data_IF_119230966684
#
_entry.id   IF_119230966684
#
_cell.length_a   1.000
_cell.length_b   1.000
_cell.length_c   1.000
_cell.angle_alpha   90.00
_cell.angle_beta   90.00
_cell.angle_gamma   90.00
#
_symmetry.space_group_name_H-M   'P 1'
#
loop_
_entity.id
_entity.type
_entity.pdbx_description
1 polymer ?
#
# COMPACT_ATOMS: atom_id res chain seq x y z
N UNK A 1 -30.61 -37.47 -5.49
CA UNK A 1 -29.74 -36.20 -6.01
C UNK A 1 -30.65 -34.65 -5.54
N UNK A 2 -30.78 -34.20 -4.28
CA UNK A 2 -31.34 -33.16 -4.51
C UNK A 2 -30.27 -31.75 -4.60
N UNK A 3 -30.77 -30.76 -6.11
CA UNK A 3 -30.18 -30.04 -6.52
C UNK A 3 -29.86 -28.81 -5.31
N UNK A 4 -28.96 -28.70 -4.85
CA UNK A 4 -28.26 -27.59 -3.80
C UNK A 4 -29.09 -25.94 -4.51
N UNK A 5 -30.01 -25.24 -4.17
CA UNK A 5 -30.76 -24.04 -5.27
C UNK A 5 -29.95 -23.14 -4.94
N UNK A 6 -28.62 -23.21 -4.41
CA UNK A 6 -28.00 -21.77 -4.56
C UNK A 6 -26.52 -21.93 -5.46
N UNK A 7 -26.86 -22.39 -6.41
CA UNK A 7 -25.65 -22.60 -7.44
C UNK A 7 -25.23 -21.41 -7.91
N UNK A 8 -25.86 -20.45 -7.86
CA UNK A 8 -25.94 -19.15 -8.49
C UNK A 8 -25.65 -17.79 -7.82
N UNK A 9 -25.09 -17.92 -6.68
CA UNK A 9 -24.14 -17.44 -5.62
C UNK A 9 -22.40 -17.26 -6.20
N UNK A 10 -22.57 -16.92 -7.58
CA UNK A 10 -20.93 -16.74 -8.10
C UNK A 10 -20.22 -16.03 -7.39
N UNK A 11 -20.81 -15.19 -6.27
CA UNK A 11 -19.61 -14.01 -5.75
C UNK A 11 -19.33 -14.14 -4.50
N UNK A 12 -18.61 -14.03 -3.75
CA UNK A 12 -18.76 -13.94 -2.28
C UNK A 12 -18.72 -12.72 -1.50
N UNK A 13 -20.08 -12.16 -2.19
CA UNK A 13 -20.49 -10.62 -1.77
C UNK A 13 -21.20 -11.43 0.18
N UNK A 14 -21.48 -10.34 0.89
CA UNK A 14 -22.19 -10.09 2.12
C UNK A 14 -21.19 -11.25 3.49
N UNK A 15 -20.24 -11.28 2.78
CA UNK A 15 -19.01 -12.75 3.71
C UNK A 15 -18.56 -11.62 4.84
N UNK A 16 -19.05 -11.91 6.24
CA UNK A 16 -18.41 -11.24 7.30
C UNK A 16 -16.67 -10.86 7.18
N UNK A 17 -16.16 -10.21 8.13
CA UNK A 17 -14.93 -9.95 7.70
C UNK A 17 -14.21 -11.17 8.37
N UNK A 18 -14.33 -11.67 9.83
CA UNK A 18 -13.83 -12.80 10.51
C UNK A 18 -13.51 -14.29 9.80
N UNK A 19 -14.75 -14.09 9.04
CA UNK A 19 -15.30 -15.21 7.74
C UNK A 19 -14.41 -15.16 6.56
N UNK A 20 -14.08 -14.19 6.09
CA UNK A 20 -13.28 -13.76 5.26
C UNK A 20 -12.05 -13.71 5.53
N UNK A 21 -11.35 -13.57 6.73
CA UNK A 21 -10.03 -13.79 6.63
C UNK A 21 -9.53 -14.79 7.20
N UNK A 22 -10.59 -15.68 8.04
CA UNK A 22 -9.84 -17.09 8.44
C UNK A 22 -10.18 -18.16 7.51
N UNK A 23 -10.90 -17.91 6.26
CA UNK A 23 -10.75 -18.62 5.10
C UNK A 23 -9.10 -19.12 4.42
N UNK A 24 -9.12 -20.36 4.62
CA UNK A 24 -7.69 -21.23 4.31
C UNK A 24 -7.53 -20.83 2.96
N UNK A 25 -8.14 -20.62 2.28
CA UNK A 25 -8.15 -20.27 0.70
C UNK A 25 -8.05 -18.62 0.35
N UNK A 26 -7.85 -18.01 1.35
CA UNK A 26 -8.21 -16.71 0.85
C UNK A 26 -7.35 -16.14 0.66
N UNK A 27 -7.17 -15.56 -1.02
CA UNK A 27 -5.87 -15.38 -1.65
C UNK A 27 -5.49 -13.53 -1.13
N UNK A 28 -6.49 -12.77 -0.25
CA UNK A 28 -6.15 -11.71 0.12
C UNK A 28 -5.05 -11.47 1.31
N UNK A 29 -5.24 -12.58 1.79
CA UNK A 29 -4.13 -12.70 2.84
C UNK A 29 -2.69 -12.71 2.69
N UNK A 30 -1.68 -12.38 2.86
CA UNK A 30 -0.14 -12.09 2.71
C UNK A 30 0.28 -12.24 1.11
N UNK A 31 -0.81 -11.24 0.62
CA UNK A 31 -1.06 -11.26 -1.37
C UNK A 31 0.07 -10.48 -1.99
N UNK A 32 0.94 -9.16 -0.96
CA UNK A 32 1.89 -8.94 -1.62
C UNK A 32 2.73 -9.37 -2.03
N UNK A 33 2.91 -10.01 -0.55
CA UNK A 33 4.29 -11.37 -0.68
C UNK A 33 4.23 -12.31 -1.72
N UNK A 34 3.00 -12.64 -1.82
CA UNK A 34 2.83 -14.36 -2.64
C UNK A 34 2.83 -13.85 -4.71
N UNK A 35 2.30 -12.46 -4.47
CA UNK A 35 2.53 -11.54 -5.82
C UNK A 35 3.99 -11.10 -5.90
N UNK A 36 4.77 -11.20 -5.62
CA UNK A 36 5.93 -10.71 -5.80
C UNK A 36 7.44 -11.58 -5.54
N UNK A 37 6.70 -12.99 -4.75
CA UNK A 37 7.73 -14.32 -4.58
C UNK A 37 7.83 -14.84 -5.96
N UNK A 38 8.42 -15.60 -6.64
CA UNK A 38 8.58 -16.29 -7.38
C UNK A 38 8.12 -18.16 -7.08
N UNK A 39 7.03 -18.09 -7.45
CA UNK A 39 6.41 -19.28 -6.53
C UNK A 39 6.70 -20.42 -7.10
N UNK A 40 7.27 -21.01 -8.58
CA UNK A 40 8.00 -21.57 -8.91
C UNK A 40 8.79 -23.03 -8.42
N UNK A 41 9.82 -21.76 -7.64
CA UNK A 41 10.66 -23.00 -6.50
C UNK A 41 9.92 -23.57 -5.50
N UNK A 42 9.21 -22.63 -4.99
CA UNK A 42 8.14 -23.13 -4.25
C UNK A 42 6.73 -24.12 -3.79
N UNK A 43 6.97 -24.94 -5.51
CA UNK A 43 5.97 -25.53 -5.11
C UNK A 43 5.03 -24.75 -5.83
N UNK A 44 5.10 -23.83 -6.72
CA UNK A 44 3.59 -23.08 -7.16
C UNK A 44 2.47 -22.67 -5.90
N UNK A 45 1.42 -23.48 -6.24
CA UNK A 45 0.34 -23.44 -5.01
C UNK A 45 0.46 -24.51 -4.03
N UNK A 46 0.81 -25.64 -4.38
CA UNK A 46 0.58 -26.71 -3.05
C UNK A 46 0.88 -26.37 -1.60
N UNK A 47 1.40 -24.91 -1.02
CA UNK A 47 2.05 -24.73 0.00
C UNK A 47 0.83 -23.65 0.43
N UNK A 48 -0.25 -22.97 -0.61
CA UNK A 48 -1.08 -21.83 -0.29
C UNK A 48 -1.78 -21.83 1.21
N UNK A 49 -1.79 -22.96 1.66
CA UNK A 49 -2.73 -23.09 3.03
C UNK A 49 -1.73 -22.02 4.10
N UNK A 50 -0.31 -22.90 3.95
CA UNK A 50 0.93 -22.55 4.88
C UNK A 50 1.13 -21.37 4.84
N UNK A 51 1.03 -20.85 3.58
CA UNK A 51 1.41 -19.14 3.39
C UNK A 51 -0.16 -18.46 3.52
N UNK A 52 -0.92 -18.55 3.53
CA UNK A 52 -2.46 -17.49 3.99
C UNK A 52 -2.94 -18.12 5.21
N UNK A 53 -1.94 -18.90 6.20
CA UNK A 53 -2.57 -18.98 7.58
C UNK A 53 -1.77 -17.88 8.61
N UNK A 54 -2.95 -17.84 9.72
CA UNK A 54 -2.62 -16.74 10.23
C UNK A 54 -1.17 -16.71 11.21
N UNK A 55 -0.46 -15.71 11.35
CA UNK A 55 0.73 -15.05 12.13
C UNK A 55 0.12 -15.14 13.51
N UNK A 56 -0.22 -15.82 14.99
CA UNK A 56 -0.23 -14.82 15.91
C UNK A 56 0.63 -14.10 16.35
N UNK A 57 0.79 -12.88 16.83
CA UNK A 57 1.49 -11.96 17.36
C UNK A 57 2.71 -12.81 18.55
N UNK A 58 1.96 -13.67 18.97
CA UNK A 58 2.89 -13.90 19.90
C UNK A 58 3.65 -15.33 18.95
N UNK A 59 3.64 -15.74 17.97
CA UNK A 59 4.28 -16.40 17.80
C UNK A 59 5.81 -15.88 17.28
N UNK A 60 7.09 -16.69 17.67
CA UNK A 60 8.43 -16.73 17.95
C UNK A 60 8.79 -16.70 16.53
N UNK A 61 8.20 -16.87 15.50
CA UNK A 61 9.24 -17.14 14.07
C UNK A 61 7.99 -17.62 13.36
N UNK A 62 8.15 -17.22 11.87
CA UNK A 62 7.47 -17.66 10.67
C UNK A 62 7.30 -19.46 10.55
N UNK A 63 6.98 -20.22 10.05
CA UNK A 63 6.77 -21.13 9.36
C UNK A 63 8.00 -21.19 7.86
N UNK A 64 8.70 -22.35 8.16
CA UNK A 64 9.86 -22.08 6.68
C UNK A 64 9.24 -22.16 5.64
N UNK A 65 8.31 -22.28 5.41
CA UNK A 65 7.53 -22.32 4.17
C UNK A 65 6.99 -20.72 3.83
N UNK A 66 6.62 -20.03 5.26
CA UNK A 66 6.44 -19.09 4.96
C UNK A 66 7.40 -17.70 5.21
N UNK A 67 8.16 -18.38 5.30
CA UNK A 67 9.43 -17.82 5.34
C UNK A 67 10.13 -17.72 4.18
N UNK A 68 10.37 -18.59 3.69
CA UNK A 68 10.41 -18.86 2.26
C UNK A 68 10.09 -17.83 1.11
N UNK A 69 8.60 -18.28 1.17
CA UNK A 69 7.97 -16.82 0.72
C UNK A 69 8.07 -15.68 0.69
N UNK A 70 8.59 -15.35 1.79
CA UNK A 70 9.37 -13.71 2.27
C UNK A 70 9.95 -13.46 1.75
N UNK A 71 11.12 -13.96 1.73
CA UNK A 71 12.56 -14.28 1.11
C UNK A 71 12.50 -14.12 -0.36
N UNK A 72 11.76 -14.37 -1.03
CA UNK A 72 11.54 -14.70 -2.37
C UNK A 72 11.06 -13.38 -2.75
N UNK A 73 10.00 -12.74 -2.05
CA UNK A 73 9.67 -11.73 -2.29
C UNK A 73 10.48 -10.72 -2.13
N UNK A 74 11.20 -10.57 -1.01
CA UNK A 74 12.47 -9.15 -0.41
C UNK A 74 13.09 -9.22 -1.95
N UNK A 75 13.64 -10.31 -2.14
CA UNK A 75 14.90 -10.77 -2.94
C UNK A 75 14.25 -9.84 -4.45
N UNK A 76 13.41 -10.53 -4.86
CA UNK A 76 12.49 -9.97 -5.98
C UNK A 76 12.59 -8.46 -5.88
N UNK A 77 11.93 -7.63 -5.08
CA UNK A 77 11.94 -6.55 -4.76
C UNK A 77 12.89 -5.93 -4.96
N UNK A 78 13.78 -6.38 -4.09
CA UNK A 78 15.58 -5.65 -4.08
C UNK A 78 15.79 -5.36 -5.21
N UNK A 79 16.01 -6.93 -6.41
CA UNK A 79 16.57 -7.08 -7.65
C UNK A 79 16.31 -7.21 -8.66
N UNK A 80 15.56 -7.78 -8.85
CA UNK A 80 14.38 -7.46 -9.64
C UNK A 80 13.98 -6.67 -10.60
N UNK A 81 13.16 -5.44 -9.51
CA UNK A 81 12.39 -4.39 -10.02
C UNK A 81 13.37 -3.52 -9.85
N UNK A 82 13.63 -2.69 -11.44
CA UNK A 82 13.97 -1.80 -11.60
C UNK A 82 13.40 -0.37 -10.05
N UNK A 83 12.33 -0.44 -10.17
CA UNK A 83 11.99 1.05 -9.34
C UNK A 83 10.15 0.27 -8.54
N UNK A 84 9.98 0.60 -7.61
CA UNK A 84 8.78 0.40 -6.48
C UNK A 84 8.17 1.80 -6.18
N UNK A 85 6.51 1.51 -5.87
CA UNK A 85 6.32 2.47 -5.31
C UNK A 85 5.45 2.40 -4.03
N UNK A 86 5.36 3.44 -3.32
CA UNK A 86 4.73 3.20 -1.99
C UNK A 86 3.21 4.00 -1.87
N UNK A 87 2.19 3.78 -1.60
CA UNK A 87 0.64 4.40 -2.05
C UNK A 87 0.81 5.68 -0.71
N UNK A 88 1.41 5.94 0.29
CA UNK A 88 1.42 6.52 1.08
C UNK A 88 2.60 8.21 1.14
N UNK A 89 3.35 7.11 0.11
CA UNK A 89 4.40 8.46 -0.62
C UNK A 89 4.29 9.01 -2.32
N UNK A 90 3.10 9.46 -2.64
CA UNK A 90 3.02 9.60 -3.98
C UNK A 90 4.43 10.43 -4.99
N UNK A 91 4.59 11.55 -3.70
CA UNK A 91 5.47 12.85 -4.55
C UNK A 91 6.78 12.06 -4.57
N UNK A 92 7.15 11.15 -3.62
CA UNK A 92 8.47 10.44 -4.08
C UNK A 92 8.43 9.18 -4.92
N UNK A 93 7.50 8.69 -5.04
CA UNK A 93 6.72 7.59 -6.30
C UNK A 93 7.19 7.98 -7.44
N UNK A 94 6.15 9.35 -7.68
CA UNK A 94 6.54 9.98 -8.97
C UNK A 94 7.20 10.13 -9.24
N UNK A 95 8.43 11.16 -8.25
CA UNK A 95 9.92 11.09 -8.29
C UNK A 95 10.31 10.33 -9.07
N UNK A 96 10.73 9.40 -8.12
CA UNK A 96 11.69 7.83 -8.64
C UNK A 96 11.20 7.08 -10.21
N UNK A 97 9.86 6.86 -10.11
CA UNK A 97 9.36 6.32 -11.71
C UNK A 97 10.65 7.58 -12.26
N UNK A 98 9.59 9.05 -12.88
CA UNK A 98 10.11 9.97 -13.55
C UNK A 98 11.91 9.58 -13.69
N UNK A 99 12.48 9.33 -12.60
CA UNK A 99 14.20 9.27 -12.33
C UNK A 99 14.36 8.14 -13.01
N UNK A 100 13.51 6.99 -12.79
CA UNK A 100 14.10 5.40 -12.96
C UNK A 100 14.05 5.49 -14.63
N UNK A 101 13.28 5.55 -14.90
CA UNK A 101 12.84 5.72 -16.22
C UNK A 101 13.04 6.62 -17.83
N UNK A 102 13.63 7.74 -16.80
CA UNK A 102 13.74 9.32 -17.82
C UNK A 102 12.66 10.18 -18.46
N UNK A 103 11.40 9.61 -17.88
CA UNK A 103 9.88 10.31 -18.66
C UNK A 103 9.44 11.40 -17.01
N UNK A 104 8.54 12.08 -18.14
CA UNK A 104 7.70 13.30 -17.38
C UNK A 104 6.35 13.18 -17.20
N UNK A 105 5.82 13.19 -16.14
CA UNK A 105 3.96 12.88 -16.31
C UNK A 105 3.29 13.87 -16.42
N UNK A 106 2.51 14.18 -16.97
CA UNK A 106 1.71 14.84 -17.29
C UNK A 106 0.71 15.22 -15.72
N UNK A 107 0.46 14.88 -15.32
CA UNK A 107 -0.20 15.10 -14.05
C UNK A 107 0.74 14.55 -12.60
N UNK A 108 0.50 15.48 -12.13
CA UNK A 108 1.11 15.13 -10.52
C UNK A 108 0.36 14.14 -10.09
N UNK A 109 0.59 13.11 -9.35
CA UNK A 109 0.10 11.89 -8.50
C UNK A 109 -0.66 12.70 -7.31
N UNK A 110 0.09 13.76 -6.72
CA UNK A 110 0.05 14.80 -5.62
C UNK A 110 0.00 16.24 -5.68
N UNK A 111 -0.57 16.63 -4.91
CA UNK A 111 -1.03 18.17 -4.43
C UNK A 111 -0.87 18.09 -3.29
N UNK A 112 0.58 19.25 -2.68
CA UNK A 112 0.15 19.64 -0.90
C UNK A 112 -0.49 20.30 -0.66
N UNK A 113 -1.37 20.97 -1.64
CA UNK A 113 -2.20 21.89 -1.11
C UNK A 113 -3.81 21.65 -1.23
N UNK A 114 -4.05 20.17 -1.71
CA UNK A 114 -5.32 19.27 -1.74
C UNK A 114 -5.14 18.34 -0.57
N UNK A 115 -6.75 18.50 0.00
CA UNK A 115 -6.97 17.40 0.63
C UNK A 115 -6.32 16.23 0.30
N UNK A 116 -6.74 15.01 0.91
CA UNK A 116 -5.88 13.75 0.80
C UNK A 116 -7.28 12.94 0.27
N UNK A 117 -7.54 12.25 -0.82
CA UNK A 117 -8.68 11.72 -1.35
C UNK A 117 -9.47 10.22 -0.38
N UNK A 118 -9.63 10.39 0.00
CA UNK A 118 -9.98 9.35 1.12
C UNK A 118 -10.36 8.21 -0.30
N UNK A 119 -9.86 6.99 -0.11
CA UNK A 119 -9.89 5.64 -0.59
C UNK A 119 -10.32 5.02 0.24
N UNK A 120 -11.23 3.89 -1.13
CA UNK A 120 -12.18 2.80 -0.71
C UNK A 120 -12.39 2.04 1.04
N UNK A 121 -10.32 1.93 1.47
CA UNK A 121 -9.32 1.50 2.10
C UNK A 121 -10.71 2.01 3.56
N UNK A 122 -9.81 3.54 2.98
CA UNK A 122 -10.01 4.67 3.91
C UNK A 122 -11.89 4.82 4.62
N UNK A 123 -12.34 4.63 3.59
CA UNK A 123 -14.19 4.89 3.87
C UNK A 123 -14.47 3.11 5.01
N UNK A 124 -13.89 2.09 4.27
CA UNK A 124 -14.22 0.66 5.13
C UNK A 124 -13.24 0.86 6.84
N UNK A 125 -12.36 1.43 6.70
CA UNK A 125 -11.67 1.46 8.00
C UNK A 125 -12.65 2.02 8.73
N UNK A 126 -13.12 3.87 8.83
CA UNK A 126 -13.64 4.62 9.64
C UNK A 126 -15.20 3.67 9.78
N UNK A 127 -15.76 3.08 8.77
CA UNK A 127 -17.38 2.09 8.79
C UNK A 127 -17.25 0.94 10.25
N UNK A 128 -15.57 0.54 10.13
CA UNK A 128 -15.13 -0.63 11.04
C UNK A 128 -15.29 0.43 12.30
N UNK A 129 -14.42 1.44 12.41
CA UNK A 129 -14.24 2.22 13.45
C UNK A 129 -15.40 2.72 14.15
N UNK A 130 -16.76 3.05 13.44
CA UNK A 130 -17.98 3.56 13.84
C UNK A 130 -18.63 2.50 14.10
N UNK A 131 -18.47 1.10 13.72
CA UNK A 131 -19.88 0.04 13.85
C UNK A 131 -19.73 -0.81 15.17
N UNK A 132 -18.36 -0.27 16.13
CA UNK A 132 -18.48 -1.04 17.33
C UNK A 132 -18.10 -2.54 17.30
N UNK A 133 -17.67 -2.80 16.46
CA UNK A 133 -16.43 -4.10 16.42
C UNK A 133 -14.91 -3.95 17.11
N UNK A 134 -14.90 -4.50 18.50
CA UNK A 134 -13.78 -4.09 18.92
C UNK A 134 -12.93 -3.61 18.41
N UNK A 135 -12.48 -2.17 17.91
CA UNK A 135 -11.15 -1.61 17.11
C UNK A 135 -9.83 -2.76 17.42
N UNK A 136 -10.12 -3.13 18.34
CA UNK A 136 -8.75 -4.08 18.37
C UNK A 136 -8.91 -5.53 18.03
N UNK A 137 -9.47 -6.22 17.87
CA UNK A 137 -9.87 -7.09 17.12
C UNK A 137 -9.85 -7.42 15.56
N UNK A 138 -10.57 -6.32 15.04
CA UNK A 138 -10.73 -6.58 13.56
C UNK A 138 -8.87 -6.67 12.82
N UNK A 139 -8.38 -5.28 13.68
CA UNK A 139 -6.98 -5.24 13.19
C UNK A 139 -6.19 -5.84 13.61
N UNK A 140 -6.65 -6.36 14.69
CA UNK A 140 -5.33 -7.87 15.14
C UNK A 140 -5.67 -9.06 14.05
N UNK A 141 -6.51 -9.32 13.64
CA UNK A 141 -7.31 -10.23 13.11
C UNK A 141 -6.25 -10.11 11.65
N UNK A 142 -6.61 -8.81 11.15
CA UNK A 142 -6.10 -8.85 9.71
C UNK A 142 -4.62 -8.69 9.75
N UNK A 143 -4.01 -8.52 10.77
CA UNK A 143 -2.64 -7.41 10.75
C UNK A 143 -1.83 -9.62 11.08
N UNK A 144 -2.61 -10.26 11.74
CA UNK A 144 -2.17 -11.85 12.15
C UNK A 144 -2.22 -12.85 10.40
N UNK A 145 -3.52 -12.50 9.53
CA UNK A 145 -3.39 -12.80 8.50
C UNK A 145 -2.54 -12.41 7.21
N UNK A 146 -1.73 -11.11 7.52
CA UNK A 146 -1.28 -10.32 6.79
C UNK A 146 0.27 -9.89 7.29
N UNK A 147 0.66 -10.79 7.91
CA UNK A 147 2.10 -10.88 8.80
C UNK A 147 2.95 -10.97 7.99
N UNK A 148 3.29 -11.59 6.94
CA UNK A 148 4.28 -11.53 5.95
C UNK A 148 4.09 -10.60 5.06
N UNK A 149 3.11 -9.65 4.21
CA UNK A 149 2.81 -8.29 4.02
C UNK A 149 3.10 -7.42 4.82
N UNK A 150 3.12 -7.28 6.29
CA UNK A 150 3.90 -6.65 7.17
C UNK A 150 5.06 -6.84 7.07
N UNK A 151 5.92 -7.30 7.46
CA UNK A 151 6.91 -7.88 7.14
C UNK A 151 7.92 -7.36 5.69
N UNK A 152 7.36 -7.66 4.51
CA UNK A 152 7.61 -7.20 3.51
C UNK A 152 7.42 -5.54 3.28
N UNK A 153 6.49 -5.32 3.51
CA UNK A 153 6.04 -3.58 3.74
C UNK A 153 7.43 -2.90 4.65
N UNK A 154 7.48 -3.33 5.79
CA UNK A 154 9.17 -2.79 6.46
C UNK A 154 10.14 -2.83 5.54
N UNK A 155 10.19 -3.99 5.28
CA UNK A 155 11.26 -4.22 4.16
C UNK A 155 11.44 -2.77 3.09
N UNK A 156 10.16 -2.68 2.26
CA UNK A 156 9.73 -2.27 1.00
C UNK A 156 9.77 -0.76 1.48
N UNK A 157 10.08 -0.64 2.89
CA UNK A 157 9.71 1.08 3.10
C UNK A 157 11.62 1.24 3.44
N UNK A 158 12.29 0.36 4.28
CA UNK A 158 13.84 0.83 4.31
C UNK A 158 14.16 1.09 2.80
N UNK A 159 14.12 0.00 2.28
CA UNK A 159 14.59 0.14 1.04
C UNK A 159 14.24 1.20 -0.29
N UNK A 160 13.12 1.75 -0.23
CA UNK A 160 12.29 2.98 -0.44
C UNK A 160 13.09 4.18 -0.48
N UNK A 161 13.09 4.29 1.32
CA UNK A 161 13.85 5.59 1.88
C UNK A 161 15.35 5.58 1.77
N UNK A 162 15.89 4.17 1.37
CA UNK A 162 17.22 4.24 0.89
C UNK A 162 17.63 4.36 -0.43
N UNK A 163 16.82 4.15 -1.52
CA UNK A 163 16.88 4.56 -3.18
C UNK A 163 16.57 5.91 -2.82
N UNK A 164 15.30 6.66 -2.20
CA UNK A 164 14.67 7.79 -2.32
C UNK A 164 16.38 8.94 -1.67
N UNK A 165 16.59 8.69 -0.74
CA UNK A 165 17.59 9.50 -0.18
C UNK A 165 19.17 9.93 -0.88
N UNK A 166 19.69 8.23 -1.60
CA UNK A 166 20.77 8.38 -3.17
C UNK A 166 20.31 9.30 -3.93
N UNK A 167 18.83 9.24 -4.61
CA UNK A 167 18.74 9.91 -5.82
C UNK A 167 18.17 11.44 -5.21
N UNK A 168 17.83 11.71 -3.96
CA UNK A 168 17.44 13.04 -3.94
C UNK A 168 19.23 13.77 -3.40
N UNK A 169 20.13 13.07 -2.81
CA UNK A 169 20.98 13.71 -2.59
C UNK A 169 22.22 14.34 -3.59
N UNK A 170 21.76 13.47 -4.66
CA UNK A 170 22.68 13.89 -6.29
C UNK A 170 21.73 14.54 -6.89
N UNK A 171 20.62 14.92 -6.52
CA UNK A 171 20.21 15.82 -7.70
C UNK A 171 19.99 17.52 -7.09
N UNK A 172 20.54 18.20 -8.72
CA UNK A 172 21.25 19.46 -8.91
C UNK A 172 19.60 20.51 -8.73
N UNK A 173 18.81 19.75 -8.70
CA UNK A 173 17.47 20.64 -9.00
C UNK A 173 16.95 20.72 -7.61
N UNK A 174 17.31 20.01 -6.56
CA UNK A 174 17.12 20.15 -4.72
C UNK A 174 17.80 21.44 -4.36
N UNK A 175 17.76 21.93 -3.09
CA UNK A 175 18.30 22.75 -2.67
C UNK A 175 19.29 22.44 -1.79
N UNK A 176 20.76 23.18 -1.50
CA UNK A 176 22.06 22.48 -1.47
C UNK A 176 21.46 22.29 0.22
N UNK A 177 21.16 22.99 0.98
CA UNK A 177 20.48 22.44 2.47
C UNK A 177 19.48 21.26 2.11
N UNK A 178 18.97 21.08 1.38
CA UNK A 178 18.26 19.58 1.70
C UNK A 178 18.77 18.52 1.48
N UNK A 179 19.73 18.84 0.45
CA UNK A 179 20.75 17.60 -0.07
C UNK A 179 22.12 17.39 1.48
N UNK A 180 22.27 18.31 1.99
CA UNK A 180 23.29 18.39 2.66
C UNK A 180 22.60 17.11 4.03
N UNK A 181 21.04 17.67 4.49
CA UNK A 181 20.65 16.73 5.40
C UNK A 181 20.82 15.63 5.09
N UNK A 182 20.60 14.74 4.08
CA UNK A 182 20.99 13.65 3.43
C UNK A 182 22.25 13.22 3.41
N UNK A 183 23.16 13.75 3.04
CA UNK A 183 24.20 13.71 2.95
C UNK A 183 25.16 13.58 4.17
N UNK A 184 24.70 14.10 5.14
CA UNK A 184 25.61 14.51 6.65
C UNK A 184 25.53 12.95 7.28
N UNK A 185 26.69 12.56 7.66
CA UNK A 185 27.50 11.26 8.20
C UNK A 185 26.32 10.93 9.34
N UNK A 186 25.00 10.82 9.19
CA UNK A 186 23.31 9.75 9.53
C UNK A 186 24.43 8.49 9.02
N UNK A 187 23.92 7.88 10.12
CA UNK A 187 23.58 6.11 9.95
C UNK A 187 22.40 6.07 9.22
N UNK A 188 22.63 5.39 7.73
CA UNK A 188 21.40 4.33 7.15
C UNK A 188 19.95 4.46 7.94
N UNK A 189 20.53 4.15 9.06
CA UNK A 189 18.62 4.13 9.45
C UNK A 189 18.21 5.77 9.86
N UNK A 190 19.39 6.39 10.43
CA UNK A 190 18.42 8.03 10.70
C UNK A 190 18.41 8.55 9.18
N UNK A 191 18.77 8.57 8.15
CA UNK A 191 18.30 9.20 6.84
C UNK A 191 17.20 8.16 6.11
N UNK A 192 16.52 6.79 7.08
CA UNK A 192 15.73 6.47 6.62
C UNK A 192 14.63 6.93 7.60
N UNK A 193 14.75 7.23 9.09
CA UNK A 193 13.62 8.13 9.67
C UNK A 193 13.76 9.25 9.24
N UNK A 194 14.49 10.12 8.74
CA UNK A 194 14.34 11.54 7.99
C UNK A 194 13.81 11.48 6.63
N UNK A 195 13.39 10.72 5.97
CA UNK A 195 13.06 10.52 4.54
C UNK A 195 11.24 10.73 4.77
N UNK A 196 10.92 10.04 5.68
CA UNK A 196 9.76 9.66 6.29
C UNK A 196 9.07 10.97 7.63
N UNK A 197 10.33 11.48 7.75
CA UNK A 197 9.82 12.67 8.88
C UNK A 197 8.86 13.57 8.44
N UNK A 198 7.72 14.36 9.00
CA UNK A 198 6.39 14.62 8.40
C UNK A 198 7.01 16.19 8.09
N UNK A 199 8.03 16.68 8.40
CA UNK A 199 8.40 17.88 8.68
C UNK A 199 9.35 18.08 6.90
N UNK A 200 10.31 17.16 7.37
CA UNK A 200 10.98 17.32 6.23
C UNK A 200 10.78 17.04 5.11
N UNK A 201 9.63 15.70 4.79
CA UNK A 201 8.80 15.41 3.67
C UNK A 201 8.22 16.20 3.38
N UNK A 202 7.66 17.27 3.75
CA UNK A 202 6.70 18.32 3.59
C UNK A 202 7.51 19.38 3.08
N UNK A 203 8.63 19.93 3.21
CA UNK A 203 9.78 20.28 2.61
C UNK A 203 9.92 19.99 0.89
N UNK A 204 10.42 18.54 1.40
CA UNK A 204 10.94 17.80 0.09
C UNK A 204 9.49 18.17 -1.08
N UNK A 205 8.31 17.26 -0.84
CA UNK A 205 7.61 17.68 -1.20
C UNK A 205 7.05 19.02 -1.91
N UNK A 206 6.91 20.23 -1.18
CA UNK A 206 6.90 21.36 -1.70
C UNK A 206 7.87 22.03 -2.94
N UNK A 207 9.28 21.33 -2.44
CA UNK A 207 9.83 20.91 -3.89
C UNK A 207 10.04 20.49 -5.31
N UNK A 208 9.60 19.35 -4.75
CA UNK A 208 9.11 18.08 -5.94
C UNK A 208 7.69 18.78 -6.50
N UNK A 209 7.46 18.96 -6.06
CA UNK A 209 5.75 19.69 -6.92
C UNK A 209 6.17 20.73 -7.74
N UNK A 210 6.84 21.62 -6.99
CA UNK A 210 7.44 22.83 -8.37
C UNK A 210 8.60 22.61 -9.27
N UNK A 211 8.86 21.48 -9.31
CA UNK A 211 9.96 20.57 -10.20
C UNK A 211 8.82 20.45 -11.25
N UNK A 212 7.87 19.09 -10.49
CA UNK A 212 7.03 18.67 -11.72
C UNK A 212 6.09 19.51 -12.45
N UNK A 213 5.64 20.73 -11.74
CA UNK A 213 4.50 21.89 -12.32
C UNK A 213 5.57 22.50 -13.59
N UNK A 214 6.67 22.66 -13.39
CA UNK A 214 7.83 23.39 -14.42
C UNK A 214 7.96 22.54 -15.60
N UNK A 215 7.84 20.79 -15.54
CA UNK A 215 8.29 20.01 -16.34
C UNK A 215 7.13 19.58 -17.20
N UNK A 216 5.56 20.24 -16.69
CA UNK A 216 4.24 19.66 -17.30
C UNK A 216 3.63 20.71 -18.62
N UNK A 217 4.40 21.77 -18.52
CA UNK A 217 4.21 22.89 -19.49
C UNK A 217 2.61 23.23 -18.97
N UNK A 218 2.05 24.19 -19.67
CA UNK A 218 0.67 25.13 -19.41
C UNK A 218 -0.05 24.40 -20.20
N UNK A 219 -0.93 23.63 -19.50
CA UNK A 219 -2.19 22.67 -19.88
C UNK A 219 -2.90 22.63 -18.72
N UNK A 220 -4.43 22.45 -18.99
CA UNK A 220 -5.49 22.63 -17.49
C UNK A 220 -5.74 20.83 -17.13
N UNK A 221 -5.48 20.86 -16.06
CA UNK A 221 -5.27 19.11 -15.05
C UNK A 221 -6.46 19.60 -14.05
N UNK A 222 -7.54 20.76 -14.30
CA UNK A 222 -8.28 21.23 -13.06
C UNK A 222 -9.60 20.35 -13.30
N UNK A 223 -10.14 19.86 -14.26
CA UNK A 223 -11.00 19.17 -14.50
C UNK A 223 -11.60 17.81 -14.29
N UNK A 224 -10.95 17.04 -13.53
CA UNK A 224 -10.70 15.65 -13.48
C UNK A 224 -10.35 15.28 -12.41
N UNK A 225 -10.37 15.71 -11.26
CA UNK A 225 -10.20 15.49 -9.64
C UNK A 225 -11.65 15.64 -8.80
N UNK A 226 -12.93 16.61 -9.42
CA UNK A 226 -13.90 16.45 -8.79
C UNK A 226 -14.75 14.88 -8.83
N UNK A 227 -14.57 14.30 -9.70
CA UNK A 227 -14.99 13.22 -10.25
C UNK A 227 -14.76 11.64 -9.64
N UNK A 228 -13.70 12.65 -9.15
CA UNK A 228 -12.94 11.12 -8.19
C UNK A 228 -13.87 10.65 -6.71
N UNK A 229 -14.07 11.83 -6.22
CA UNK A 229 -14.36 11.46 -4.53
C UNK A 229 -15.66 11.02 -4.59
N UNK A 230 -16.80 11.89 -5.39
CA UNK A 230 -18.08 11.38 -5.69
C UNK A 230 -18.05 10.04 -6.19
N UNK A 231 -16.92 9.76 -7.30
CA UNK A 231 -17.22 8.10 -7.64
C UNK A 231 -17.18 7.28 -6.26
N UNK A 232 -15.71 7.35 -5.32
CA UNK A 232 -15.96 6.42 -4.72
C UNK A 232 -16.78 6.33 -3.47
N UNK A 233 -16.91 7.32 -3.24
CA UNK A 233 -18.63 7.59 -2.55
C UNK A 233 -19.91 6.64 -3.05
N UNK A 234 -20.39 6.93 -4.36
CA UNK A 234 -21.19 6.09 -5.12
C UNK A 234 -20.46 4.78 -4.58
N UNK A 235 -19.13 4.21 -4.97
CA UNK A 235 -18.83 3.06 -5.37
C UNK A 235 -19.13 2.36 -3.95
N UNK A 236 -18.74 2.70 -2.85
CA UNK A 236 -18.58 2.48 -1.51
C UNK A 236 -20.34 2.20 -1.28
N UNK A 237 -21.44 3.39 -1.50
CA UNK A 237 -22.46 3.22 -0.96
C UNK A 237 -22.88 2.26 -1.97
N UNK A 238 -23.14 1.59 -3.12
CA UNK A 238 -23.06 0.41 -3.58
C UNK A 238 -22.50 -0.92 -3.09
N UNK A 239 -21.40 -0.67 -2.77
CA UNK A 239 -20.96 -1.92 -2.33
C UNK A 239 -21.37 -2.19 -0.74
N UNK A 240 -21.73 -1.39 -0.08
CA UNK A 240 -22.36 -1.52 1.49
C UNK A 240 -23.90 -1.61 1.34
N UNK A 241 -24.73 -1.50 0.08
CA UNK A 241 -25.57 -1.63 -0.56
C UNK A 241 -26.20 -3.40 -0.86
N UNK A 242 -25.15 -3.67 -1.51
CA UNK A 242 -24.30 -4.66 -2.01
C UNK A 242 -24.12 -5.50 -1.16
N UNK A 243 -23.64 -4.91 0.12
CA UNK A 243 -23.09 -5.95 1.44
C UNK A 243 -25.03 -6.44 2.71
N UNK A 244 -25.78 -5.52 2.20
CA UNK A 244 -27.18 -5.80 3.03
C UNK A 244 -26.39 -4.39 4.53
N UNK A 245 -25.88 -3.90 4.18
CA UNK A 245 -25.52 -2.88 5.37
C UNK A 245 -26.54 -1.51 5.20
N UNK A 246 -27.46 -1.20 4.36
CA UNK A 246 -27.96 -0.23 3.96
C UNK A 246 -28.95 0.44 5.06
N UNK A 247 -29.60 -0.27 6.02
CA UNK A 247 -30.77 -0.04 6.69
C UNK A 247 -30.39 -0.27 7.74
N UNK A 248 -29.25 0.73 8.46
CA UNK A 248 -29.44 1.30 9.73
C UNK A 248 -28.29 2.51 10.25
N UNK A 249 -29.01 3.70 9.91
CA UNK A 249 -28.23 4.56 10.86
C UNK A 249 -26.52 5.13 10.48
N UNK A 250 -26.36 6.00 9.31
CA UNK A 250 -25.45 6.80 8.55
C UNK A 250 -25.87 8.25 9.38
N UNK A 251 -25.36 8.81 10.28
CA UNK A 251 -25.58 10.38 10.16
C UNK A 251 -24.83 10.93 9.02
#
# INVERSE_FOLDING_TARGET
MEEDPDSDNLTWAHVPLDRFARCRFNLANNRQTRMLASLEPLGCYADLTNWTAAVPATAPSLSSSQQALLDSAKVNLATRLVVFVLSEYMSYSQYLLQRAFGIVFRQTFFDPRASPLLTHADLARQSLETNGIGIADWRRLIAEHNALDLRLWEFARELFAARLAAALCIDSRLPRSLRRLLTSNLLTSKRQTLIFDTNFRRRVDNVLFKIFLRQQGEHNSLGVRQNQQEYWQAKLARDLWLAGMADGDIP
#
